data_IF_627192617096
#
_entry.id   IF_627192617096
#
_cell.length_a   1.000
_cell.length_b   1.000
_cell.length_c   1.000
_cell.angle_alpha   90.00
_cell.angle_beta   90.00
_cell.angle_gamma   90.00
#
_symmetry.space_group_name_H-M   'P 1'
#
loop_
_entity.id
_entity.type
_entity.pdbx_description
1 polymer ?
#
# COMPACT_ATOMS: atom_id res chain seq x y z
N UNK A 1 -77.49 9.33 -5.14
CA UNK A 1 -76.57 8.57 -5.32
C UNK A 1 -75.34 8.81 -6.15
N UNK A 2 -74.24 9.16 -5.66
CA UNK A 2 -73.68 8.08 -4.57
C UNK A 2 -72.40 9.28 -4.42
N UNK A 3 -72.31 9.91 -2.92
CA UNK A 3 -71.00 10.11 -2.72
C UNK A 3 -69.98 9.00 -2.47
N UNK A 4 -68.54 9.67 -2.56
CA UNK A 4 -67.67 8.81 -2.23
C UNK A 4 -65.80 9.29 -1.74
N UNK A 5 -65.96 10.27 -0.92
CA UNK A 5 -64.33 10.13 -0.22
C UNK A 5 -63.08 10.40 -1.07
N UNK A 6 -62.95 11.95 -0.20
CA UNK A 6 -61.00 12.19 -0.36
C UNK A 6 -60.06 11.14 0.31
N UNK A 7 -58.84 11.26 -0.70
CA UNK A 7 -58.45 10.63 -0.33
C UNK A 7 -56.74 11.48 -0.40
N UNK A 8 -56.02 12.12 0.75
CA UNK A 8 -55.40 12.89 1.01
C UNK A 8 -53.65 11.45 0.99
N UNK A 9 -52.99 11.58 0.15
CA UNK A 9 -51.92 10.53 0.32
C UNK A 9 -50.98 11.88 0.93
N UNK A 10 -50.59 11.53 2.57
CA UNK A 10 -49.54 12.08 3.07
C UNK A 10 -48.44 11.10 2.61
N UNK A 11 -47.62 11.97 1.66
CA UNK A 11 -46.10 11.19 1.21
C UNK A 11 -45.23 11.88 2.69
N UNK A 12 -45.19 11.28 3.28
CA UNK A 12 -44.01 11.67 4.23
C UNK A 12 -42.48 11.24 3.91
N UNK A 13 -41.92 12.84 3.39
CA UNK A 13 -40.35 12.79 2.99
C UNK A 13 -39.58 12.48 4.19
N UNK A 14 -39.17 11.06 4.29
CA UNK A 14 -37.87 11.02 5.38
C UNK A 14 -37.19 11.49 4.54
N UNK A 15 -36.73 12.58 5.27
CA UNK A 15 -35.19 12.97 5.00
C UNK A 15 -33.77 11.95 5.33
N UNK A 16 -33.61 11.42 4.62
CA UNK A 16 -32.18 10.26 5.25
C UNK A 16 -31.27 10.83 5.36
N UNK A 17 -30.66 11.73 6.74
CA UNK A 17 -29.20 12.09 7.11
C UNK A 17 -28.49 11.00 6.61
N UNK A 18 -27.62 10.51 5.82
CA UNK A 18 -26.52 10.10 5.54
C UNK A 18 -25.77 11.02 6.17
N UNK A 19 -25.18 10.48 7.43
CA UNK A 19 -24.60 10.48 8.36
C UNK A 19 -22.96 9.90 7.26
N UNK A 20 -22.66 10.75 6.26
CA UNK A 20 -20.99 10.09 6.08
C UNK A 20 -19.89 9.58 6.62
N UNK A 21 -20.19 8.75 7.54
CA UNK A 21 -18.87 8.69 8.01
C UNK A 21 -18.14 8.34 6.66
N UNK A 22 -16.80 9.80 7.00
CA UNK A 22 -15.49 9.53 5.98
C UNK A 22 -15.18 7.99 6.37
N UNK A 23 -15.07 6.81 5.58
CA UNK A 23 -14.40 6.12 5.91
C UNK A 23 -12.97 6.06 5.46
N UNK A 24 -11.84 6.30 6.22
CA UNK A 24 -10.55 6.59 5.20
C UNK A 24 -10.58 5.78 4.16
N UNK A 25 -10.67 6.34 2.77
CA UNK A 25 -10.45 5.75 1.82
C UNK A 25 -9.50 4.97 1.55
N UNK A 26 -8.62 3.82 2.09
CA UNK A 26 -7.47 3.05 1.49
C UNK A 26 -7.58 2.73 0.18
N UNK A 27 -6.52 3.08 -0.48
CA UNK A 27 -6.32 2.67 -2.12
C UNK A 27 -5.44 1.86 -2.49
N UNK A 28 -6.13 0.34 -2.57
CA UNK A 28 -5.69 -1.07 -3.04
C UNK A 28 -5.38 -0.74 -4.39
N UNK A 29 -3.63 -1.53 -4.45
CA UNK A 29 -3.20 -1.19 -5.83
C UNK A 29 -2.64 -2.90 -5.76
N UNK A 30 -2.03 -2.83 -7.01
CA UNK A 30 -1.03 -4.30 -7.32
C UNK A 30 0.01 -4.03 -7.94
N UNK A 31 1.16 -4.34 -7.36
CA UNK A 31 2.49 -4.07 -8.11
C UNK A 31 2.64 -5.49 -8.89
N UNK A 32 3.02 -5.66 -9.78
CA UNK A 32 3.77 -6.78 -10.48
C UNK A 32 2.85 -7.96 -9.76
N UNK A 33 1.62 -8.15 -9.45
CA UNK A 33 0.99 -9.23 -9.19
C UNK A 33 1.09 -9.20 -7.27
N UNK A 34 1.81 -8.11 -6.86
CA UNK A 34 1.53 -8.37 -5.57
C UNK A 34 0.56 -7.05 -5.15
N UNK A 35 -0.43 -7.46 -4.17
CA UNK A 35 -1.33 -6.36 -3.37
C UNK A 35 -0.62 -5.49 -2.27
N UNK A 36 -1.33 -4.49 -2.62
CA UNK A 36 -0.54 -3.31 -1.21
C UNK A 36 -1.82 -2.55 -1.09
N UNK A 37 -1.88 -2.19 0.57
CA UNK A 37 -3.20 -1.26 0.82
C UNK A 37 -2.29 -0.03 0.70
N UNK A 38 -2.50 0.88 0.33
CA UNK A 38 -2.30 2.33 0.93
C UNK A 38 -2.97 2.94 1.37
N UNK A 39 -2.21 4.06 2.09
CA UNK A 39 -3.21 4.56 3.14
C UNK A 39 -3.54 5.75 2.91
N UNK A 40 -4.70 6.21 3.39
CA UNK A 40 -5.22 7.68 3.35
C UNK A 40 -4.14 8.56 3.32
N UNK A 41 -4.30 9.64 2.96
CA UNK A 41 -3.37 10.75 2.61
C UNK A 41 -2.03 10.77 1.72
N UNK A 42 -1.84 9.84 1.51
CA UNK A 42 -0.71 9.39 0.21
C UNK A 42 -1.19 9.76 -1.02
N UNK A 43 -0.17 10.16 -1.96
CA UNK A 43 -0.98 10.92 -3.25
C UNK A 43 0.81 10.30 -3.93
N UNK A 44 0.68 9.25 -5.39
CA UNK A 44 1.39 9.02 -6.24
C UNK A 44 2.33 9.91 -6.82
N UNK A 45 3.37 9.91 -6.63
CA UNK A 45 5.03 10.54 -7.77
C UNK A 45 5.04 9.41 -8.63
N UNK A 46 4.16 9.78 -9.77
CA UNK A 46 4.51 9.22 -11.41
C UNK A 46 5.99 9.52 -11.94
N UNK A 47 6.87 10.62 -11.47
CA UNK A 47 7.90 10.93 -11.41
C UNK A 47 9.23 10.08 -11.50
N UNK A 48 8.81 9.21 -10.55
CA UNK A 48 9.63 8.44 -9.36
C UNK A 48 9.37 6.76 -10.26
N UNK A 49 8.31 6.41 -10.59
CA UNK A 49 7.30 5.44 -10.78
C UNK A 49 8.23 4.45 -12.08
N UNK A 50 9.17 3.13 -12.02
CA UNK A 50 9.78 2.46 -12.49
C UNK A 50 8.46 1.18 -13.06
N UNK A 51 8.26 0.94 -14.35
CA UNK A 51 7.45 0.02 -14.83
C UNK A 51 8.61 -1.19 -15.80
N UNK A 52 8.28 -2.31 -14.71
CA UNK A 52 9.16 -3.08 -15.45
C UNK A 52 10.54 -3.05 -16.09
N UNK A 53 11.36 -1.61 -15.73
CA UNK A 53 12.54 -1.57 -16.69
C UNK A 53 13.75 -2.62 -15.57
N UNK A 54 14.54 -2.71 -16.22
CA UNK A 54 15.45 -4.03 -16.28
C UNK A 54 16.83 -3.45 -16.24
N UNK A 55 17.18 -3.20 -14.91
CA UNK A 55 18.91 -2.67 -14.66
C UNK A 55 20.08 -3.60 -15.35
N UNK A 56 20.95 -3.45 -15.20
CA UNK A 56 22.50 -3.54 -15.60
C UNK A 56 22.45 -5.40 -15.07
N UNK A 57 22.08 -5.15 -14.10
CA UNK A 57 22.33 -7.09 -13.27
C UNK A 57 21.53 -7.55 -13.99
N UNK A 58 20.73 -7.28 -14.87
CA UNK A 58 19.05 -8.28 -15.28
C UNK A 58 17.86 -8.28 -14.10
N UNK A 59 18.10 -7.39 -13.42
CA UNK A 59 16.86 -7.23 -11.94
C UNK A 59 15.56 -6.33 -12.90
N UNK A 60 14.41 -6.88 -13.17
CA UNK A 60 13.39 -6.17 -13.71
C UNK A 60 12.51 -5.48 -12.16
N UNK A 61 12.48 -4.00 -12.03
CA UNK A 61 11.84 -3.10 -11.53
C UNK A 61 10.59 -2.63 -11.37
N UNK A 62 9.91 -2.78 -10.64
CA UNK A 62 8.36 -2.25 -10.20
C UNK A 62 8.42 -1.18 -9.29
N UNK A 63 8.49 0.06 -9.09
CA UNK A 63 8.68 1.56 -8.30
C UNK A 63 7.40 1.81 -7.78
N UNK A 64 6.66 2.09 -6.87
CA UNK A 64 5.50 3.05 -6.80
C UNK A 64 5.72 3.65 -5.40
N UNK A 65 5.90 5.08 -5.48
CA UNK A 65 6.50 5.78 -4.69
C UNK A 65 5.15 6.81 -4.02
N UNK A 66 4.89 7.49 -3.05
CA UNK A 66 3.92 7.97 -2.60
C UNK A 66 4.17 8.90 -1.30
N UNK A 67 3.77 10.04 -1.06
CA UNK A 67 4.10 11.24 -0.24
C UNK A 67 2.94 11.87 0.24
N UNK A 68 2.64 12.04 1.45
CA UNK A 68 1.34 12.56 2.34
C UNK A 68 1.85 14.14 2.64
N UNK A 69 0.67 14.77 2.62
CA UNK A 69 0.79 16.37 3.08
C UNK A 69 2.08 17.05 3.34
N UNK A 70 3.05 15.80 4.66
CA UNK A 70 3.94 16.79 5.17
C UNK A 70 4.78 16.17 4.01
N UNK A 71 5.10 15.49 3.14
CA UNK A 71 6.02 15.24 2.43
C UNK A 71 6.77 13.74 2.75
N UNK A 72 5.83 12.81 3.65
CA UNK A 72 6.73 12.19 4.59
C UNK A 72 6.76 10.83 3.31
N UNK A 73 8.12 10.10 2.99
CA UNK A 73 7.59 9.38 1.81
C UNK A 73 6.90 7.34 2.43
N UNK A 74 6.53 6.95 1.23
CA UNK A 74 6.10 5.90 1.42
C UNK A 74 6.62 4.98 0.13
N UNK A 75 7.21 4.33 -0.27
CA UNK A 75 7.18 3.89 -1.24
C UNK A 75 7.58 2.05 -1.30
N UNK A 76 6.78 1.31 -2.22
CA UNK A 76 6.40 0.20 -2.62
C UNK A 76 7.21 -0.65 -3.91
N UNK A 77 8.67 -1.23 -3.63
CA UNK A 77 9.50 -1.79 -4.77
C UNK A 77 9.07 -2.83 -5.07
N UNK A 78 8.93 -3.80 -6.57
CA UNK A 78 8.84 -5.44 -6.39
C UNK A 78 9.83 -5.32 -7.40
N UNK A 79 11.37 -6.61 -7.29
CA UNK A 79 11.96 -6.71 -8.99
C UNK A 79 12.29 -8.14 -8.37
N UNK A 80 12.91 -8.69 -9.25
CA UNK A 80 13.20 -9.94 -9.60
C UNK A 80 14.06 -9.97 -10.74
N UNK A 81 14.87 -10.79 -10.73
CA UNK A 81 15.52 -11.46 -12.40
C UNK A 81 15.56 -12.94 -13.00
N UNK A 82 14.04 -13.59 -12.19
CA UNK A 82 13.53 -14.28 -13.23
C UNK A 82 14.15 -15.80 -12.67
N UNK A 83 15.09 -15.70 -11.82
CA UNK A 83 14.98 -16.95 -10.94
C UNK A 83 14.86 -17.06 -9.72
N UNK A 84 15.06 -18.04 -8.75
CA UNK A 84 14.80 -18.55 -7.33
C UNK A 84 15.42 -17.63 -6.23
N UNK A 85 14.51 -16.63 -5.58
CA UNK A 85 15.50 -15.80 -4.02
C UNK A 85 15.55 -16.25 -2.86
N UNK A 86 17.02 -16.37 -2.91
CA UNK A 86 17.04 -17.04 -1.48
C UNK A 86 16.90 -15.78 -0.31
N UNK A 87 15.56 -15.97 0.66
CA UNK A 87 15.50 -14.94 1.33
C UNK A 87 17.03 -14.56 1.90
N UNK A 88 17.63 -15.82 2.59
CA UNK A 88 18.70 -15.39 3.45
C UNK A 88 19.92 -14.83 2.34
N UNK A 89 20.16 -14.91 1.18
CA UNK A 89 21.13 -14.20 0.63
C UNK A 89 21.08 -12.59 0.35
N UNK A 90 19.31 -12.22 0.59
CA UNK A 90 19.27 -10.64 1.12
C UNK A 90 19.75 -9.77 1.86
N UNK A 91 19.96 -10.56 2.88
CA UNK A 91 20.29 -10.07 4.48
C UNK A 91 21.70 -8.88 4.35
N UNK A 92 21.36 -7.94 4.73
CA UNK A 92 23.00 -6.90 4.78
C UNK A 92 23.16 -6.82 6.28
N UNK A 93 24.35 -6.35 6.79
CA UNK A 93 24.96 -6.41 8.29
C UNK A 93 23.79 -6.14 9.31
N UNK A 94 23.27 -4.95 8.91
CA UNK A 94 22.53 -3.84 9.85
C UNK A 94 21.00 -4.37 10.10
N UNK A 95 20.94 -4.86 9.08
CA UNK A 95 19.03 -5.87 9.19
C UNK A 95 18.80 -6.75 10.31
N UNK A 96 17.85 -6.82 10.59
CA UNK A 96 17.23 -7.59 11.87
C UNK A 96 15.97 -8.04 11.38
N UNK A 97 15.54 -9.59 11.73
CA UNK A 97 14.71 -10.00 10.82
C UNK A 97 13.06 -9.71 11.73
N UNK A 98 12.42 -9.36 11.42
CA UNK A 98 10.87 -9.56 11.81
C UNK A 98 10.14 -9.91 10.84
N UNK A 99 8.23 -10.16 11.61
CA UNK A 99 7.57 -10.87 10.76
C UNK A 99 6.32 -9.54 10.76
N UNK A 100 5.92 -9.16 9.92
CA UNK A 100 5.25 -8.11 9.54
C UNK A 100 3.61 -8.68 8.19
N UNK A 101 2.92 -9.22 8.96
CA UNK A 101 1.26 -8.99 8.49
C UNK A 101 1.74 -10.83 7.99
N UNK A 102 2.82 -11.95 8.80
CA UNK A 102 2.55 -13.26 8.51
C UNK A 102 3.63 -12.93 7.18
N UNK A 103 4.40 -12.14 6.65
CA UNK A 103 5.39 -12.02 5.93
C UNK A 103 7.09 -11.99 6.60
N UNK A 104 7.96 -13.05 6.82
CA UNK A 104 9.08 -12.95 7.44
C UNK A 104 10.15 -12.29 6.68
N UNK A 105 10.61 -11.25 7.08
CA UNK A 105 11.77 -9.87 6.26
C UNK A 105 12.75 -9.77 7.00
N UNK A 106 13.62 -9.27 6.54
CA UNK A 106 14.46 -8.36 7.01
C UNK A 106 14.78 -7.04 7.16
N UNK A 107 14.67 -6.18 8.23
CA UNK A 107 14.38 -4.87 8.58
C UNK A 107 15.18 -4.00 9.41
N UNK A 108 15.11 -2.80 8.69
CA UNK A 108 16.05 -1.95 9.15
C UNK A 108 15.55 0.01 9.15
N UNK A 109 16.36 -0.08 10.07
CA UNK A 109 15.84 2.03 10.36
C UNK A 109 17.42 2.42 9.69
N UNK A 110 17.36 3.25 8.98
CA UNK A 110 18.59 3.72 8.09
C UNK A 110 19.02 5.02 9.10
N UNK A 111 20.12 5.59 9.77
CA UNK A 111 19.62 6.78 10.55
C UNK A 111 20.46 7.89 9.90
N UNK A 112 20.90 7.67 8.20
CA UNK A 112 20.97 8.69 7.73
C UNK A 112 19.93 9.35 6.40
N UNK A 113 19.11 8.25 6.38
CA UNK A 113 17.55 9.11 5.56
C UNK A 113 16.76 8.62 6.47
N UNK A 114 16.62 8.63 7.73
CA UNK A 114 15.91 8.42 8.85
C UNK A 114 14.77 7.61 7.92
N UNK A 115 15.01 6.44 7.62
CA UNK A 115 13.71 5.52 6.45
C UNK A 115 14.05 4.27 7.68
N UNK A 116 12.90 3.96 7.05
CA UNK A 116 12.72 2.57 7.58
C UNK A 116 12.43 1.39 6.17
N UNK A 117 13.21 0.84 6.67
CA UNK A 117 12.97 -0.66 5.43
C UNK A 117 12.46 -1.96 5.71
N UNK A 118 11.70 -2.80 5.64
CA UNK A 118 11.32 -3.92 5.07
C UNK A 118 11.24 -4.37 3.83
N UNK A 119 12.35 -5.67 3.82
CA UNK A 119 12.32 -6.68 2.60
C UNK A 119 11.89 -7.77 2.66
N UNK A 120 11.35 -8.27 2.14
CA UNK A 120 10.22 -9.96 2.01
C UNK A 120 10.65 -10.16 0.97
N UNK A 121 10.55 -11.99 0.77
CA UNK A 121 9.71 -12.68 -0.87
C UNK A 121 8.42 -12.73 -0.73
N UNK A 122 7.98 -12.51 -1.48
CA UNK A 122 6.65 -13.26 -2.16
C UNK A 122 6.64 -13.91 -3.78
N UNK A 123 6.32 -14.55 -3.50
CA UNK A 123 5.92 -15.28 -5.05
C UNK A 123 6.83 -15.45 -6.00
N UNK A 124 8.35 -15.54 -5.21
CA UNK A 124 9.62 -15.31 -5.82
C UNK A 124 10.37 -13.98 -6.61
N UNK A 125 9.74 -13.11 -5.63
CA UNK A 125 9.93 -11.77 -5.75
C UNK A 125 10.37 -10.82 -4.43
N UNK A 126 11.10 -10.09 -4.84
CA UNK A 126 11.43 -9.34 -3.79
C UNK A 126 10.82 -8.50 -3.65
N UNK A 127 10.33 -7.74 -2.64
CA UNK A 127 9.75 -6.76 -1.99
C UNK A 127 10.08 -5.99 -0.77
N UNK A 128 10.15 -5.05 -1.34
CA UNK A 128 10.92 -3.61 -0.52
C UNK A 128 9.69 -2.90 -0.16
N UNK A 129 9.43 -2.47 1.41
CA UNK A 129 8.85 -1.41 1.68
C UNK A 129 9.60 -0.23 2.30
N UNK A 130 9.65 1.34 2.20
CA UNK A 130 10.25 2.06 2.58
C UNK A 130 9.11 3.12 3.08
N UNK A 131 9.50 3.77 4.21
CA UNK A 131 8.81 4.61 4.94
C UNK A 131 9.26 5.08 6.11
N UNK A 132 9.09 6.55 6.40
CA UNK A 132 9.49 7.30 7.60
C UNK A 132 8.83 6.58 8.49
N UNK A 133 7.54 6.27 8.76
CA UNK A 133 6.75 5.15 10.38
C UNK A 133 6.92 3.94 10.05
N UNK A 134 7.53 3.12 10.54
CA UNK A 134 7.42 1.64 10.72
C UNK A 134 6.02 0.86 10.99
N UNK A 135 5.17 1.92 11.44
CA UNK A 135 3.59 1.46 11.57
C UNK A 135 2.95 1.25 10.59
N UNK A 136 3.95 2.20 9.30
CA UNK A 136 3.10 2.06 8.06
C UNK A 136 2.87 0.89 7.23
N UNK A 137 4.01 -0.19 7.47
CA UNK A 137 4.16 -1.48 6.80
C UNK A 137 2.94 -2.56 7.51
N UNK A 138 2.16 -2.77 8.74
CA UNK A 138 1.32 -3.41 9.31
C UNK A 138 0.01 -2.86 7.92
N UNK A 139 0.06 -1.53 7.89
CA UNK A 139 -0.97 -0.87 6.89
C UNK A 139 -0.96 -1.17 5.57
N UNK A 140 0.16 -1.07 5.46
CA UNK A 140 0.88 -1.10 3.22
C UNK A 140 0.84 -2.83 2.95
N UNK A 141 1.09 -3.65 3.87
CA UNK A 141 1.05 -5.13 4.03
C UNK A 141 -0.25 -5.69 4.04
N UNK A 142 -0.80 -6.36 2.74
CA UNK A 142 -2.42 -7.12 2.59
C UNK A 142 -2.05 -8.38 3.62
#
# INVERSE_FOLDING_TARGET
MVSRKILIALGVFAVLAIGIASVAAVQNIEVDGIKFAIPDGYTEDMSMAKNGEVDENGFKTFDHTYFDSNYNMLSVTVFYDGGSVDFNSLKEPSEVEKTIKGHKGWFEFDKESELYFFTYVDNDKIVMITAEDEGLFEKVIV
#
